data_IF_640270538118
#
_entry.id   IF_640270538118
#
_cell.length_a   1.000
_cell.length_b   1.000
_cell.length_c   1.000
_cell.angle_alpha   90.00
_cell.angle_beta   90.00
_cell.angle_gamma   90.00
#
_symmetry.space_group_name_H-M   'P 1'
#
loop_
_entity.id
_entity.type
_entity.pdbx_description
1 polymer ?
#
# COMPACT_ATOMS: atom_id res chain seq x y z
N UNK A 1 -9.92 -5.46 18.58
CA UNK A 1 -10.64 -4.21 18.99
C UNK A 1 -11.93 -3.27 17.51
N UNK A 2 -12.94 -3.75 18.17
CA UNK A 2 -14.07 -3.26 17.81
C UNK A 2 -13.53 -1.59 17.36
N UNK A 3 -13.80 -1.16 16.38
CA UNK A 3 -13.62 0.31 15.61
C UNK A 3 -14.20 1.82 16.73
N UNK A 4 -13.65 2.20 17.37
CA UNK A 4 -14.18 3.27 17.78
C UNK A 4 -14.56 4.32 16.94
N UNK A 5 -15.96 4.55 17.36
CA UNK A 5 -16.76 5.83 16.20
C UNK A 5 -16.24 7.21 15.88
N UNK A 6 -15.43 7.46 16.78
CA UNK A 6 -14.77 8.68 16.53
C UNK A 6 -13.50 8.93 16.06
N UNK A 7 -13.15 7.99 15.23
CA UNK A 7 -11.78 8.21 14.47
C UNK A 7 -12.14 8.97 13.10
N UNK A 8 -11.42 9.93 13.01
CA UNK A 8 -11.38 11.04 11.72
C UNK A 8 -11.63 10.01 10.50
N UNK A 9 -12.27 10.10 9.42
CA UNK A 9 -12.54 9.42 8.03
C UNK A 9 -11.51 10.08 7.02
N UNK A 10 -10.85 8.92 6.60
CA UNK A 10 -10.10 9.29 4.84
C UNK A 10 -10.49 7.93 4.01
N UNK A 11 -10.94 8.56 2.60
CA UNK A 11 -11.22 8.06 1.61
C UNK A 11 -10.72 7.91 0.56
N UNK A 12 -10.04 6.52 0.15
CA UNK A 12 -9.10 6.72 -1.22
C UNK A 12 -9.65 6.00 -2.49
N UNK A 13 -10.09 6.51 -3.57
CA UNK A 13 -10.77 6.22 -4.60
C UNK A 13 -9.95 5.72 -5.76
N UNK A 14 -10.31 4.50 -6.09
CA UNK A 14 -8.53 3.75 -6.85
C UNK A 14 -10.23 2.56 -7.75
N UNK A 15 -11.46 2.76 -7.93
CA UNK A 15 -12.07 2.31 -9.01
C UNK A 15 -11.92 1.21 -10.17
N UNK A 16 -10.53 0.70 -10.52
CA UNK A 16 -9.83 0.10 -11.58
C UNK A 16 -9.56 -1.37 -11.51
N UNK A 17 -8.44 -1.75 -11.85
CA UNK A 17 -7.86 -2.97 -11.97
C UNK A 17 -6.70 -3.18 -11.11
N UNK A 18 -6.46 -4.69 -10.58
CA UNK A 18 -5.29 -4.87 -9.66
C UNK A 18 -3.72 -4.21 -10.07
N UNK A 19 -3.24 -4.02 -11.35
CA UNK A 19 -2.45 -3.38 -11.44
C UNK A 19 -2.21 -1.67 -11.44
N UNK A 20 -3.41 -1.20 -11.38
CA UNK A 20 -3.89 0.14 -11.61
C UNK A 20 -4.04 0.44 -9.87
N UNK A 21 -4.34 -0.17 -9.03
CA UNK A 21 -4.04 -0.72 -7.45
C UNK A 21 -2.90 -0.90 -7.05
N UNK A 22 -1.74 -1.77 -7.97
CA UNK A 22 -0.55 -1.68 -7.11
C UNK A 22 0.44 -0.59 -7.37
N UNK A 23 -0.11 -0.04 -8.32
CA UNK A 23 1.04 0.98 -8.56
C UNK A 23 0.30 2.40 -8.03
N UNK A 24 -0.52 2.74 -7.28
CA UNK A 24 -1.24 3.32 -6.32
C UNK A 24 -0.56 3.41 -4.59
N UNK A 25 -0.02 2.34 -4.57
CA UNK A 25 0.71 1.17 -2.98
C UNK A 25 1.36 2.45 -2.22
N UNK A 26 2.15 2.91 -3.19
CA UNK A 26 3.64 3.57 -2.52
C UNK A 26 2.68 5.29 -1.97
N UNK A 27 1.40 5.74 -2.39
CA UNK A 27 0.87 6.81 -2.74
C UNK A 27 0.13 6.28 -1.31
N UNK A 28 -0.53 5.15 -0.95
CA UNK A 28 -1.51 4.29 0.52
C UNK A 28 -0.22 4.50 1.81
N UNK A 29 0.77 4.25 1.56
CA UNK A 29 1.63 4.29 2.43
C UNK A 29 1.71 5.95 2.99
N UNK A 30 2.07 6.11 2.05
CA UNK A 30 2.40 7.73 2.29
C UNK A 30 1.09 8.06 2.85
N UNK A 31 -0.02 8.25 2.80
CA UNK A 31 -1.57 9.01 3.21
C UNK A 31 -1.27 8.09 4.59
N UNK A 32 -1.38 6.97 5.22
CA UNK A 32 -1.26 5.94 6.18
C UNK A 32 -0.38 6.87 7.40
N UNK A 33 0.66 6.91 6.86
CA UNK A 33 1.81 7.89 8.01
C UNK A 33 1.45 9.36 7.69
N UNK A 34 0.69 9.92 7.12
CA UNK A 34 0.21 11.14 7.14
C UNK A 34 -0.79 11.70 7.97
N UNK A 35 -1.76 10.40 8.15
CA UNK A 35 -3.22 10.39 8.53
C UNK A 35 -3.10 9.37 9.83
N UNK A 36 -1.65 8.88 10.49
CA UNK A 36 -1.97 7.90 11.36
C UNK A 36 -3.71 7.53 12.38
N UNK A 37 -3.86 8.83 12.86
CA UNK A 37 -5.57 8.68 13.55
C UNK A 37 -6.63 7.85 12.71
N UNK A 38 -6.43 8.40 11.12
CA UNK A 38 -7.91 7.86 10.32
C UNK A 38 -7.85 7.18 10.28
N UNK A 39 -8.96 6.40 10.71
CA UNK A 39 -9.80 5.38 9.40
C UNK A 39 -9.30 5.12 8.14
N UNK A 40 -9.10 4.74 7.39
CA UNK A 40 -8.52 5.10 6.16
C UNK A 40 -9.39 3.58 4.75
N UNK A 41 -10.32 3.88 4.22
CA UNK A 41 -11.03 3.22 3.54
C UNK A 41 -10.82 3.60 1.90
N UNK A 42 -10.33 2.40 1.58
CA UNK A 42 -10.37 2.13 -0.28
C UNK A 42 -11.61 1.58 -0.71
N UNK A 43 -11.87 2.64 -1.42
CA UNK A 43 -12.91 2.67 -2.28
C UNK A 43 -12.64 2.18 -3.72
N UNK A 44 -12.91 0.80 -4.27
CA UNK A 44 -12.29 0.15 -5.65
C UNK A 44 -12.75 -0.77 -5.72
N UNK A 45 -12.66 -1.33 -6.75
CA UNK A 45 -13.44 -2.29 -7.74
C UNK A 45 -13.69 -3.33 -6.45
N UNK A 46 -15.21 -4.08 -6.61
CA UNK A 46 -15.42 -5.09 -5.79
C UNK A 46 -14.38 -6.96 -5.63
N UNK A 47 -13.99 -6.64 -6.78
CA UNK A 47 -13.36 -8.19 -6.44
C UNK A 47 -11.83 -7.70 -6.08
N UNK A 48 -11.61 -6.99 -5.48
CA UNK A 48 -10.09 -6.31 -5.25
C UNK A 48 -10.18 -6.60 -3.57
N UNK A 49 -11.14 -6.89 -2.94
CA UNK A 49 -11.69 -7.02 -1.91
C UNK A 49 -10.16 -7.92 -1.14
N UNK A 50 -9.83 -9.04 -1.67
CA UNK A 50 -8.42 -9.94 -1.02
C UNK A 50 -7.42 -9.53 -1.42
N UNK A 51 -7.47 -7.74 -1.60
CA UNK A 51 -5.80 -7.34 -1.97
C UNK A 51 -5.96 -6.78 -0.42
N UNK A 52 -6.87 -6.33 0.53
CA UNK A 52 -6.94 -5.32 1.43
C UNK A 52 -6.17 -5.42 2.65
N UNK A 53 -6.54 -6.95 3.12
CA UNK A 53 -5.22 -7.20 3.96
C UNK A 53 -3.37 -7.34 3.42
N UNK A 54 -3.63 -7.38 2.10
CA UNK A 54 -2.61 -7.03 2.23
C UNK A 54 -1.65 -5.89 1.75
N UNK A 55 -2.62 -4.45 2.63
CA UNK A 55 -2.54 -3.10 2.46
C UNK A 55 -2.37 -2.97 3.42
N UNK A 56 -1.11 -2.86 4.20
CA UNK A 56 -1.12 -2.21 6.14
C UNK A 56 -1.42 -0.61 6.06
N UNK A 57 -1.92 0.12 4.55
CA UNK A 57 -2.41 1.37 4.91
C UNK A 57 -3.61 1.49 4.74
N UNK A 58 -4.24 0.63 4.55
CA UNK A 58 -5.66 0.61 4.63
C UNK A 58 -6.52 0.02 5.81
N UNK A 59 -7.46 0.42 6.40
CA UNK A 59 -8.41 0.03 7.94
C UNK A 59 -9.69 -0.83 7.17
N UNK A 60 -10.44 -0.51 5.65
CA UNK A 60 -11.46 -0.64 5.53
C UNK A 60 -11.72 -0.53 4.08
N UNK A 61 -12.27 -1.43 3.37
CA UNK A 61 -12.92 -1.49 2.00
C UNK A 61 -14.37 -0.87 1.66
N UNK A 62 -14.30 -0.38 0.83
CA UNK A 62 -15.85 0.03 -0.17
C UNK A 62 -15.73 -0.53 -1.49
N UNK A 63 -16.23 -1.64 -1.41
CA UNK A 63 -16.48 -2.37 -3.10
C UNK A 63 -17.69 -1.33 -3.67
N UNK A 64 -16.78 -1.21 -4.96
CA UNK A 64 -17.15 -0.46 -6.31
C UNK A 64 -17.46 -1.47 -7.29
N UNK A 65 -18.51 -0.68 -7.98
CA UNK A 65 -18.73 -1.56 -9.31
C UNK A 65 -18.54 -0.54 -10.81
N UNK A 66 -17.33 0.21 -10.72
CA UNK A 66 -16.65 1.33 -11.29
C UNK A 66 -16.98 2.75 -10.89
N UNK A 67 -16.97 3.86 -10.93
CA UNK A 67 -16.92 5.36 -10.70
C UNK A 67 -18.86 5.41 -10.69
N UNK A 68 -18.84 4.95 -9.68
CA UNK A 68 -20.63 5.10 -9.28
C UNK A 68 -20.54 5.86 -8.37
N UNK A 69 -22.17 6.54 -7.81
CA UNK A 69 -21.87 7.32 -6.09
C UNK A 69 -22.02 6.09 -4.97
N UNK A 70 -21.85 6.60 -3.93
CA UNK A 70 -22.01 5.41 -2.94
C UNK A 70 -21.86 6.39 -1.92
N UNK A 71 -22.06 5.99 -0.94
CA UNK A 71 -22.22 6.70 0.54
C UNK A 71 -21.71 5.40 1.66
N UNK A 72 -21.05 6.63 2.39
CA UNK A 72 -20.42 6.52 3.68
C UNK A 72 -21.12 6.48 5.40
N UNK A 73 -21.14 5.86 5.80
CA UNK A 73 -21.71 6.32 7.26
C UNK A 73 -21.59 7.32 7.80
N UNK A 74 -20.72 7.83 7.33
CA UNK A 74 -20.02 9.45 8.29
C UNK A 74 -19.65 9.90 7.09
N UNK A 75 -19.48 11.85 6.84
CA UNK A 75 -18.63 12.47 6.22
C UNK A 75 -17.44 11.97 6.06
N UNK A 76 -16.18 11.72 5.25
CA UNK A 76 -14.70 12.08 5.40
C UNK A 76 -14.14 13.05 5.87
N UNK A 77 -13.34 13.15 6.44
CA UNK A 77 -12.49 14.31 6.72
C UNK A 77 -11.89 14.68 5.52
N UNK A 78 -10.94 13.73 4.66
CA UNK A 78 -10.29 13.94 3.42
C UNK A 78 -10.79 12.91 2.65
N UNK A 79 -11.08 13.00 1.57
CA UNK A 79 -10.98 12.47 -0.01
C UNK A 79 -9.91 12.52 -0.55
N UNK A 80 -9.43 11.20 -1.20
CA UNK A 80 -8.00 11.26 -1.90
C UNK A 80 -8.59 10.86 -3.36
N UNK A 81 -8.33 11.37 -4.15
CA UNK A 81 -8.56 11.08 -5.86
C UNK A 81 -7.46 10.26 -6.11
N UNK A 82 -7.42 9.00 -6.04
CA UNK A 82 -5.99 8.11 -6.33
C UNK A 82 -6.45 7.56 -8.30
N UNK A 83 -7.86 8.17 -9.06
CA UNK A 83 -7.86 7.50 -10.01
C UNK A 83 -8.16 7.86 -11.53
N UNK A 84 -8.41 9.51 -11.44
CA UNK A 84 -8.25 10.94 -12.49
C UNK A 84 -8.54 11.87 -12.29
N UNK A 85 -8.18 12.72 -13.22
CA UNK A 85 -7.88 14.20 -12.55
C UNK A 85 -9.61 14.77 -13.14
N UNK A 86 -10.36 14.27 -13.75
CA UNK A 86 -11.90 14.84 -14.34
C UNK A 86 -12.81 14.60 -13.14
N UNK A 87 -13.82 15.24 -14.28
CA UNK A 87 -15.52 15.00 -13.64
C UNK A 87 -15.92 13.61 -12.81
N UNK A 88 -15.78 12.85 -13.62
CA UNK A 88 -16.16 11.53 -13.31
C UNK A 88 -15.82 11.20 -11.75
N UNK A 89 -14.59 11.26 -11.63
CA UNK A 89 -13.66 10.93 -10.34
C UNK A 89 -14.03 12.11 -9.10
N UNK A 90 -13.66 13.39 -9.84
CA UNK A 90 -13.81 14.45 -8.62
C UNK A 90 -15.19 14.27 -8.18
N UNK A 91 -16.33 14.48 -8.96
CA UNK A 91 -18.15 14.34 -8.46
C UNK A 91 -18.53 13.65 -7.57
N UNK A 92 -18.11 12.35 -7.76
CA UNK A 92 -18.24 11.12 -6.77
C UNK A 92 -17.54 11.22 -5.23
N UNK A 93 -16.70 11.75 -5.00
CA UNK A 93 -15.51 12.26 -4.03
C UNK A 93 -16.38 13.33 -3.53
N UNK A 94 -16.78 14.71 -3.97
CA UNK A 94 -17.62 15.73 -3.73
C UNK A 94 -19.00 15.27 -3.06
N UNK A 95 -19.51 14.51 -3.75
CA UNK A 95 -21.25 14.11 -2.93
C UNK A 95 -20.48 13.75 -1.85
N UNK A 96 -19.97 12.83 -1.26
CA UNK A 96 -19.55 12.57 0.16
C UNK A 96 -19.06 13.98 0.85
N UNK A 97 -18.72 15.24 0.55
CA UNK A 97 -19.00 16.50 1.34
C UNK A 97 -17.38 16.64 1.98
N UNK A 98 -16.32 16.05 1.29
CA UNK A 98 -15.20 16.07 2.31
C UNK A 98 -14.52 17.56 2.84
N UNK A 99 -13.79 17.41 3.84
CA UNK A 99 -13.40 18.50 4.47
C UNK A 99 -12.00 19.04 3.52
N UNK A 100 -11.53 18.18 3.16
CA UNK A 100 -9.93 18.03 2.52
C UNK A 100 -10.56 17.22 1.24
N UNK A 101 -9.32 17.44 0.36
CA UNK A 101 -9.19 16.76 -0.95
C UNK A 101 -7.80 17.14 -1.50
N UNK A 102 -7.61 15.45 -1.93
CA UNK A 102 -6.19 15.46 -2.26
C UNK A 102 -6.38 14.64 -3.54
N UNK A 103 -5.76 16.06 -4.77
CA UNK A 103 -5.86 14.98 -5.72
C UNK A 103 -5.28 15.93 -6.74
N UNK A 104 -4.88 15.54 -7.95
CA UNK A 104 -4.64 16.46 -9.07
C UNK A 104 -5.74 17.71 -9.74
N UNK A 105 -4.85 18.54 -9.93
CA UNK A 105 -5.98 19.88 -10.57
C UNK A 105 -6.89 19.71 -11.70
N UNK A 106 -8.00 19.96 -11.45
CA UNK A 106 -9.35 19.30 -12.37
C UNK A 106 -10.71 19.53 -11.61
N UNK A 107 -11.33 19.46 -12.18
CA UNK A 107 -12.98 19.45 -11.88
C UNK A 107 -13.34 20.00 -10.51
N UNK A 108 -12.39 21.57 -10.19
CA UNK A 108 -12.79 22.06 -9.21
C UNK A 108 -11.50 21.81 -8.10
N UNK A 109 -10.78 21.04 -8.01
CA UNK A 109 -9.79 20.56 -7.44
C UNK A 109 -8.68 21.28 -7.09
N UNK A 110 -7.96 21.62 -6.34
CA UNK A 110 -6.47 22.04 -6.82
C UNK A 110 -5.53 21.19 -6.08
N UNK A 111 -4.63 21.07 -6.53
CA UNK A 111 -3.15 20.00 -6.80
C UNK A 111 -2.61 20.57 -8.37
N UNK A 112 -1.95 19.29 -8.08
CA UNK A 112 -0.70 19.64 -9.14
C UNK A 112 -1.05 18.98 -11.07
N UNK A 113 -0.60 19.49 -12.33
CA UNK A 113 -1.49 19.05 -13.21
C UNK A 113 -1.34 17.46 -13.72
N UNK A 114 -2.17 16.90 -14.41
CA UNK A 114 -1.88 15.75 -14.45
C UNK A 114 -0.92 15.63 -15.86
N UNK A 115 -0.11 14.14 -16.04
CA UNK A 115 1.01 14.46 -16.86
C UNK A 115 0.96 12.72 -17.21
N UNK A 116 0.44 12.56 -18.52
CA UNK A 116 0.27 11.36 -18.89
C UNK A 116 1.50 10.37 -19.08
N UNK A 117 3.01 11.05 -19.41
CA UNK A 117 4.18 10.45 -19.58
C UNK A 117 4.72 10.46 -18.40
N UNK A 118 4.14 10.73 -17.08
CA UNK A 118 4.64 10.28 -16.11
C UNK A 118 4.67 8.33 -15.80
N UNK A 119 4.97 7.84 -15.30
CA UNK A 119 5.32 6.51 -14.81
C UNK A 119 4.27 6.49 -13.89
N UNK A 120 3.34 5.61 -14.00
CA UNK A 120 1.76 6.09 -12.46
C UNK A 120 2.26 5.60 -11.47
N UNK A 121 3.30 5.09 -10.69
CA UNK A 121 3.65 5.15 -9.33
C UNK A 121 4.62 6.37 -9.11
N UNK A 122 4.96 7.16 -10.04
CA UNK A 122 5.14 8.51 -9.55
C UNK A 122 4.25 9.58 -9.71
N UNK A 123 3.29 9.74 -10.86
CA UNK A 123 2.44 10.36 -10.81
C UNK A 123 1.65 10.54 -9.45
N UNK A 124 1.22 9.20 -8.56
CA UNK A 124 0.32 9.34 -7.25
C UNK A 124 1.30 9.81 -6.49
N UNK A 125 2.74 9.55 -6.55
CA UNK A 125 3.71 9.89 -5.17
C UNK A 125 3.89 11.71 -5.40
N UNK A 126 3.84 12.18 -6.72
CA UNK A 126 4.30 13.50 -7.02
C UNK A 126 2.79 14.41 -6.52
N UNK A 127 1.41 13.67 -6.93
CA UNK A 127 0.46 14.04 -6.38
C UNK A 127 0.00 14.32 -4.87
N UNK A 128 0.55 13.26 -3.90
CA UNK A 128 0.17 13.71 -2.60
C UNK A 128 1.25 14.80 -2.04
N UNK A 129 2.62 14.48 -2.70
CA UNK A 129 3.96 15.52 -2.45
C UNK A 129 3.68 16.69 -2.41
N UNK A 130 2.79 17.28 -3.50
CA UNK A 130 2.03 17.96 -4.43
C UNK A 130 1.01 19.12 -3.14
N UNK A 131 0.88 17.93 -2.00
CA UNK A 131 -0.05 18.31 -1.15
C UNK A 131 0.23 18.19 0.57
N UNK A 132 1.86 18.04 0.60
CA UNK A 132 2.54 17.98 1.40
C UNK A 132 2.92 17.00 2.06
N UNK A 133 2.74 15.65 1.64
CA UNK A 133 3.20 14.55 2.11
C UNK A 133 4.12 13.55 1.69
N UNK A 134 5.09 12.88 2.44
CA UNK A 134 6.00 12.91 1.69
C UNK A 134 6.03 11.31 1.15
N UNK A 135 6.04 10.86 0.18
CA UNK A 135 5.87 9.65 -0.85
C UNK A 135 7.37 9.46 -1.28
N UNK A 136 7.71 8.02 -1.64
CA UNK A 136 8.63 7.53 -1.97
C UNK A 136 8.15 5.99 -3.10
N UNK A 137 8.13 6.65 -4.26
CA UNK A 137 7.59 5.72 -5.54
C UNK A 137 8.29 4.32 -5.28
N UNK A 138 9.50 3.69 -4.74
CA UNK A 138 9.65 2.48 -4.49
C UNK A 138 9.17 1.84 -3.40
N UNK A 139 8.38 2.30 -2.51
CA UNK A 139 7.55 1.91 -1.01
C UNK A 139 6.02 0.86 -1.85
N UNK A 140 6.85 0.36 -2.86
CA UNK A 140 5.30 -1.12 -3.09
C UNK A 140 5.97 -2.24 -2.29
N UNK A 141 6.19 -2.38 -1.09
CA UNK A 141 5.95 -3.39 -0.62
C UNK A 141 4.20 -4.15 -0.51
N UNK A 142 4.06 -5.30 -0.25
CA UNK A 142 2.72 -5.49 0.45
C UNK A 142 3.16 -6.46 2.05
N UNK A 143 1.77 -7.05 2.44
CA UNK A 143 2.17 -7.52 3.76
C UNK A 143 2.18 -9.25 2.94
N UNK A 144 2.99 -9.84 3.84
CA UNK A 144 3.06 -11.50 3.67
C UNK A 144 1.98 -11.47 3.92
N UNK A 145 1.31 -12.65 2.69
CA UNK A 145 -0.14 -13.30 3.04
C UNK A 145 0.37 -14.23 4.49
N UNK A 146 -0.39 -14.36 5.15
CA UNK A 146 -0.47 -15.32 6.92
C UNK A 146 -0.43 -16.75 6.31
N UNK A 147 -0.93 -16.87 5.37
CA UNK A 147 -1.44 -18.13 4.88
C UNK A 147 0.21 -18.73 4.31
N UNK A 148 1.05 -19.98 3.89
CA UNK A 148 2.20 -20.06 3.79
C UNK A 148 1.73 -20.62 2.11
N UNK A 149 2.69 -20.55 1.46
CA UNK A 149 2.56 -21.01 0.35
C UNK A 149 2.35 -22.57 0.17
N UNK A 150 1.45 -23.65 -0.62
CA UNK A 150 1.72 -24.60 -0.63
C UNK A 150 2.49 -25.77 -1.34
N UNK A 151 3.41 -24.79 -1.93
CA UNK A 151 4.57 -25.18 -2.75
C UNK A 151 5.62 -24.19 -2.58
N UNK A 152 5.88 -24.08 -1.22
CA UNK A 152 7.29 -23.43 -0.78
C UNK A 152 8.74 -22.94 -1.88
N UNK A 153 9.05 -21.97 -2.59
CA UNK A 153 10.12 -22.08 -3.60
C UNK A 153 9.65 -22.09 -5.09
N UNK A 154 8.27 -22.59 -5.10
CA UNK A 154 8.31 -23.13 -6.49
C UNK A 154 8.30 -21.63 -7.40
N UNK A 155 8.57 -21.60 -8.61
CA UNK A 155 8.06 -20.96 -9.78
C UNK A 155 6.75 -20.59 -10.39
N UNK A 156 6.19 -19.57 -10.23
CA UNK A 156 4.98 -19.16 -10.86
C UNK A 156 5.25 -18.68 -12.37
N UNK A 157 4.00 -19.35 -13.31
CA UNK A 157 4.34 -18.77 -14.45
C UNK A 157 2.63 -18.21 -14.81
N UNK A 158 2.30 -17.54 -14.72
CA UNK A 158 1.46 -16.73 -15.52
C UNK A 158 0.51 -16.30 -16.70
N UNK A 159 0.17 -17.27 -17.53
CA UNK A 159 0.15 -17.13 -19.37
C UNK A 159 -0.78 -16.41 -19.06
N UNK A 160 -1.46 -15.80 -18.66
CA UNK A 160 -2.72 -14.44 -18.73
C UNK A 160 -2.62 -13.01 -19.29
N UNK A 161 -3.02 -12.61 -20.10
CA UNK A 161 -3.56 -11.21 -20.70
C UNK A 161 -4.55 -10.59 -21.01
N UNK A 162 -4.80 -9.29 -20.90
CA UNK A 162 -6.51 -9.36 -21.22
C UNK A 162 -6.57 -8.80 -22.45
N UNK A 163 -5.94 -8.57 -23.15
CA UNK A 163 -6.01 -8.27 -24.84
C UNK A 163 -4.67 -9.73 -25.25
N UNK A 164 -5.65 -9.96 -26.46
CA UNK A 164 -4.84 -11.01 -27.34
C UNK A 164 -2.99 -10.97 -27.43
N UNK A 165 -3.07 -9.72 -27.82
CA UNK A 165 -1.66 -9.33 -28.40
C UNK A 165 -0.46 -9.29 -27.60
N UNK A 166 -0.97 -9.79 -26.18
CA UNK A 166 -0.14 -9.35 -25.25
C UNK A 166 0.01 -10.85 -24.55
N UNK A 167 -0.89 -11.94 -25.11
CA UNK A 167 -0.68 -13.63 -24.87
C UNK A 167 0.05 -14.08 -25.16
N UNK A 168 1.20 -14.72 -24.96
CA UNK A 168 2.32 -15.47 -25.60
C UNK A 168 1.82 -16.75 -26.20
N UNK A 169 2.12 -16.97 -27.42
CA UNK A 169 1.19 -19.13 -27.55
C UNK A 169 1.41 -20.00 -26.54
N UNK A 170 0.88 -20.75 -26.06
CA UNK A 170 0.44 -21.71 -24.76
C UNK A 170 1.99 -22.46 -25.28
N UNK A 171 2.00 -23.23 -25.78
CA UNK A 171 3.00 -23.78 -26.47
C UNK A 171 4.39 -23.44 -25.68
N UNK A 172 4.58 -22.13 -26.01
CA UNK A 172 5.94 -21.19 -25.71
C UNK A 172 6.10 -20.97 -24.25
N UNK A 173 4.93 -21.14 -23.46
CA UNK A 173 4.75 -21.00 -21.63
C UNK A 173 4.98 -22.43 -21.21
N UNK A 174 3.84 -22.85 -21.95
CA UNK A 174 4.84 -25.04 -22.41
C UNK A 174 6.44 -25.10 -21.83
N UNK A 175 6.77 -24.86 -22.28
CA UNK A 175 8.22 -24.96 -23.33
C UNK A 175 9.47 -24.09 -21.98
N UNK A 176 8.57 -23.19 -21.60
CA UNK A 176 9.64 -22.25 -20.42
C UNK A 176 9.02 -23.51 -19.48
N UNK A 177 8.24 -23.86 -18.84
CA UNK A 177 7.45 -24.62 -17.43
C UNK A 177 8.21 -26.02 -17.90
N UNK A 178 8.39 -26.65 -18.55
CA UNK A 178 9.41 -27.84 -18.72
C UNK A 178 10.54 -27.42 -18.41
N UNK A 179 11.06 -26.24 -18.92
CA UNK A 179 12.37 -25.97 -18.75
C UNK A 179 13.30 -26.07 -17.80
N UNK A 180 11.77 -24.80 -16.63
CA UNK A 180 12.24 -24.42 -15.02
C UNK A 180 12.06 -25.56 -13.95
N UNK A 181 11.00 -26.59 -14.49
CA UNK A 181 10.90 -28.08 -13.75
C UNK A 181 12.48 -28.69 -14.23
N UNK A 182 12.74 -29.12 -14.69
CA UNK A 182 13.91 -29.85 -15.16
C UNK A 182 15.03 -29.59 -14.33
N UNK A 183 15.44 -28.01 -14.67
CA UNK A 183 16.22 -27.07 -13.64
C UNK A 183 16.06 -27.29 -12.17
N UNK A 184 15.18 -27.87 -12.05
CA UNK A 184 14.82 -28.00 -10.11
C UNK A 184 15.53 -29.23 -9.89
N UNK A 185 15.07 -30.48 -10.90
CA UNK A 185 14.93 -31.89 -10.70
C UNK A 185 16.91 -32.04 -10.13
N UNK A 186 17.82 -30.94 -10.96
CA UNK A 186 19.12 -31.18 -11.02
C UNK A 186 19.97 -30.47 -10.21
N UNK A 187 19.64 -29.32 -9.22
CA UNK A 187 19.96 -29.17 -7.75
C UNK A 187 19.75 -29.49 -6.74
N UNK A 188 20.65 -30.18 -6.03
CA UNK A 188 20.09 -30.11 -4.30
C UNK A 188 20.12 -28.85 -3.16
N UNK A 189 19.07 -28.20 -2.83
CA UNK A 189 19.27 -27.00 -1.82
C UNK A 189 19.73 -26.02 -2.38
N UNK A 190 18.56 -24.99 -3.02
CA UNK A 190 19.58 -23.74 -2.85
C UNK A 190 18.73 -22.89 -1.31
N UNK A 191 19.45 -23.23 -0.70
CA UNK A 191 18.77 -22.71 0.65
C UNK A 191 18.36 -21.24 0.61
N UNK A 192 17.70 -20.55 0.66
CA UNK A 192 16.70 -19.36 0.41
C UNK A 192 17.71 -18.62 1.85
N UNK A 193 18.80 -18.25 1.71
CA UNK A 193 19.58 -17.15 2.92
C UNK A 193 18.41 -16.04 2.65
N UNK A 194 17.30 -15.74 3.64
CA UNK A 194 16.73 -14.80 3.86
C UNK A 194 17.47 -13.15 3.76
N UNK A 195 17.50 -12.90 3.48
CA UNK A 195 18.02 -11.04 3.89
C UNK A 195 16.99 -11.01 5.07
N UNK A 196 17.14 -10.64 5.94
CA UNK A 196 16.72 -9.85 7.10
C UNK A 196 16.50 -8.72 6.69
N UNK A 197 15.44 -7.96 6.47
CA UNK A 197 15.78 -6.39 6.74
C UNK A 197 15.92 -5.98 7.99
N UNK A 198 16.46 -4.59 7.99
CA UNK A 198 17.17 -4.69 9.34
C UNK A 198 15.77 -3.88 10.15
N UNK A 199 15.44 -4.97 11.25
CA UNK A 199 14.50 -4.30 12.29
C UNK A 199 15.16 -3.38 12.83
N UNK A 200 15.09 -2.11 12.74
CA UNK A 200 14.89 -1.18 13.43
C UNK A 200 14.43 -1.06 14.89
N UNK A 201 15.29 -2.13 15.87
CA UNK A 201 15.23 -1.81 17.00
C UNK A 201 14.99 -0.64 17.64
N UNK A 202 14.16 -0.07 18.47
CA UNK A 202 14.61 1.03 19.11
C UNK A 202 15.54 1.38 20.47
N UNK A 203 16.85 2.01 20.18
CA UNK A 203 17.58 1.38 20.76
C UNK A 203 16.90 1.63 22.52
N UNK A 204 17.67 1.35 23.68
CA UNK A 204 16.76 1.43 24.90
C UNK A 204 17.60 2.97 25.35
N UNK A 205 16.99 3.93 26.08
CA UNK A 205 17.32 4.96 26.72
C UNK A 205 18.56 4.69 27.58
N UNK A 206 19.27 4.91 27.25
CA UNK A 206 20.18 5.28 28.33
C UNK A 206 20.06 5.09 29.83
N UNK A 207 19.69 4.54 30.82
CA UNK A 207 19.93 4.73 32.32
C UNK A 207 21.08 5.36 32.65
N UNK A 208 21.35 6.35 33.37
CA UNK A 208 22.66 6.94 34.05
C UNK A 208 23.01 6.12 34.89
N UNK A 209 24.13 5.49 34.89
CA UNK A 209 25.15 5.04 35.53
C UNK A 209 25.41 5.14 37.38
N UNK A 210 24.58 5.03 37.82
CA UNK A 210 24.71 5.42 39.05
C UNK A 210 25.73 4.45 39.71
N UNK A 211 27.21 5.75 40.08
CA UNK A 211 28.44 5.06 40.45
C UNK A 211 28.53 4.34 41.84
N UNK A 212 29.12 3.16 41.78
CA UNK A 212 29.52 2.49 43.54
C UNK A 212 29.48 3.19 44.57
N UNK A 213 28.50 3.46 45.74
CA UNK A 213 28.51 4.43 47.21
C UNK A 213 29.59 3.40 47.89
N UNK A 214 30.96 4.11 48.05
CA UNK A 214 31.69 3.50 49.27
C UNK A 214 31.29 3.63 50.28
N UNK A 215 31.45 2.16 50.90
CA UNK A 215 31.59 2.27 52.32
C UNK A 215 32.55 3.00 52.67
N UNK A 216 32.28 3.81 53.93
CA UNK A 216 33.67 4.35 54.64
C UNK A 216 33.32 3.61 56.20
N UNK A 217 34.13 2.76 56.56
CA UNK A 217 33.84 2.42 57.90
C UNK A 217 34.93 3.24 58.16
N UNK A 218 34.62 3.98 59.03
CA UNK A 218 34.98 4.81 60.32
C UNK A 218 35.53 4.00 61.65
N UNK A 219 36.71 3.92 61.88
CA UNK A 219 37.94 3.60 63.09
C UNK A 219 38.32 4.47 63.67
N UNK A 220 38.05 4.72 64.95
CA UNK A 220 39.14 5.23 66.00
C UNK A 220 38.13 5.63 67.19
N UNK A 221 39.01 5.07 68.05
CA UNK A 221 40.45 4.51 68.68
C UNK A 221 40.18 3.21 69.23
#
# INVERSE_FOLDING_TARGET
MPASPDRPRAVALRALKLGDLLVAVPALHALRRALPEHRISLAATGWLAPMVPLLDAVDDFVPLTGLVPFTLDTPPDVAVNLHGAGPPSTTILDALTPRRRIGHAGGGWSGPDWHDDLPERHRWCRMVRAHGIPADPEEVWLVEPAVPSPRPGATLVHPGGRYGAKRWPPERFSAVARALAARRHGAPGSTVRRRGAPHGAPRPLGRPRLGPLRCRASSSP
#
